data_IF_851412765563
#
_entry.id   IF_851412765563
#
_cell.length_a   1.000
_cell.length_b   1.000
_cell.length_c   1.000
_cell.angle_alpha   90.00
_cell.angle_beta   90.00
_cell.angle_gamma   90.00
#
_symmetry.space_group_name_H-M   'P 1'
#
loop_
_entity.id
_entity.type
_entity.pdbx_description
1 polymer ?
#
# COMPACT_ATOMS: atom_id res chain seq x y z
N UNK A 1 13.44 -1.81 -19.46
CA UNK A 1 12.98 -2.02 -18.85
C UNK A 1 13.00 -2.26 -17.08
N UNK A 2 13.07 -1.68 -16.45
CA UNK A 2 13.71 -1.96 -14.90
C UNK A 2 12.24 -2.30 -14.28
N UNK A 3 11.68 -2.90 -14.60
CA UNK A 3 10.52 -3.47 -14.02
C UNK A 3 11.04 -4.65 -12.25
N UNK A 4 11.11 -3.95 -11.38
CA UNK A 4 11.18 -4.64 -10.17
C UNK A 4 10.50 -6.10 -10.20
N UNK A 5 10.58 -7.15 -10.25
CA UNK A 5 9.23 -8.24 -9.96
C UNK A 5 9.11 -8.17 -8.18
N UNK A 6 8.45 -7.74 -8.14
CA UNK A 6 7.93 -8.12 -6.35
C UNK A 6 7.02 -8.96 -6.28
N UNK A 7 6.95 -9.43 -5.50
CA UNK A 7 6.31 -10.99 -5.45
C UNK A 7 4.90 -10.59 -4.83
N UNK A 8 3.56 -11.06 -5.70
CA UNK A 8 2.44 -10.99 -4.98
C UNK A 8 2.47 -11.56 -3.20
N UNK A 9 3.06 -12.04 -3.04
CA UNK A 9 3.20 -12.49 -1.53
C UNK A 9 3.24 -11.00 -0.34
N UNK A 10 4.39 -10.66 -0.83
CA UNK A 10 5.18 -9.74 -0.14
C UNK A 10 3.79 -8.68 0.25
N UNK A 11 2.85 -8.17 -0.59
CA UNK A 11 1.60 -7.56 -0.23
C UNK A 11 0.87 -7.90 0.24
N UNK A 12 0.87 -9.00 0.37
CA UNK A 12 -0.70 -10.13 0.97
C UNK A 12 -0.21 -9.97 2.63
N UNK A 13 1.37 -9.58 2.50
CA UNK A 13 1.47 -9.96 4.16
C UNK A 13 1.59 -8.76 4.64
N UNK A 14 0.83 -9.18 6.08
CA UNK A 14 0.21 -7.60 6.73
C UNK A 14 1.88 -6.96 7.47
N UNK A 15 2.68 -7.99 7.91
CA UNK A 15 3.75 -7.26 8.21
C UNK A 15 4.58 -5.84 7.48
N UNK A 16 3.98 -6.09 5.96
CA UNK A 16 4.74 -5.30 5.23
C UNK A 16 3.79 -3.50 4.44
N UNK A 17 2.74 -3.92 5.62
CA UNK A 17 1.66 -2.65 5.80
C UNK A 17 1.90 -1.74 6.89
N UNK A 18 1.24 -1.00 6.20
CA UNK A 18 1.10 -0.05 7.34
C UNK A 18 -0.08 0.90 6.90
N UNK A 19 -1.22 1.25 8.30
CA UNK A 19 -2.04 1.70 7.87
C UNK A 19 -2.06 2.92 8.61
N UNK A 20 -2.77 4.00 8.16
CA UNK A 20 -2.30 5.63 8.86
C UNK A 20 -3.96 6.76 8.74
N UNK A 21 -4.20 6.98 9.78
CA UNK A 21 -5.12 8.09 9.59
C UNK A 21 -4.97 9.32 8.93
N UNK A 22 -5.16 9.79 8.12
CA UNK A 22 -4.49 11.38 8.20
C UNK A 22 -5.96 12.10 7.81
N UNK A 23 -5.73 13.74 8.00
CA UNK A 23 -6.52 14.46 7.30
C UNK A 23 -6.04 15.01 6.01
N UNK A 24 -6.86 14.44 5.30
CA UNK A 24 -6.36 14.82 3.68
C UNK A 24 -6.77 15.97 3.32
N UNK A 25 -8.08 16.61 3.75
CA UNK A 25 -8.66 17.82 3.44
C UNK A 25 -9.22 18.47 4.51
N UNK A 26 -9.69 19.74 4.74
CA UNK A 26 -10.11 20.33 5.88
C UNK A 26 -11.29 19.48 6.48
N UNK A 27 -11.36 18.59 7.59
CA UNK A 27 -12.58 18.11 8.32
C UNK A 27 -12.86 17.20 7.65
N UNK A 28 -11.86 16.56 6.61
CA UNK A 28 -11.65 14.63 6.30
C UNK A 28 -10.52 14.18 6.42
N UNK A 29 -11.16 13.20 7.22
CA UNK A 29 -9.81 12.31 7.44
C UNK A 29 -10.31 11.25 6.35
N UNK A 30 -9.11 10.86 5.61
CA UNK A 30 -8.71 9.55 5.28
C UNK A 30 -7.53 8.30 5.27
N UNK A 31 -7.68 7.13 4.77
CA UNK A 31 -6.93 6.47 5.44
C UNK A 31 -5.34 6.04 4.38
N UNK A 32 -4.82 6.37 4.36
CA UNK A 32 -3.41 5.99 3.64
C UNK A 32 -2.69 5.02 3.94
N UNK A 33 -2.33 3.80 2.70
CA UNK A 33 -1.69 2.63 2.92
C UNK A 33 -0.28 2.88 2.26
N UNK A 34 1.17 2.12 3.15
CA UNK A 34 1.93 2.17 2.98
C UNK A 34 2.30 0.70 2.88
N UNK A 35 3.47 0.43 1.88
CA UNK A 35 3.82 -1.08 1.85
C UNK A 35 5.10 -0.87 1.48
N UNK A 36 6.15 -1.67 2.64
CA UNK A 36 7.47 -1.33 2.21
C UNK A 36 8.27 -2.76 1.78
N UNK A 37 8.96 -2.81 0.66
CA UNK A 37 9.74 -3.49 0.79
C UNK A 37 11.13 -3.52 0.17
N UNK A 38 11.91 -4.64 0.60
CA UNK A 38 13.56 -4.36 0.63
C UNK A 38 13.77 -2.36 0.47
N UNK A 39 13.50 -1.76 0.96
CA UNK A 39 13.88 -0.28 1.81
C UNK A 39 12.94 0.34 1.04
N UNK A 40 12.37 -0.13 0.29
CA UNK A 40 11.04 0.67 -0.82
C UNK A 40 10.16 0.88 0.03
N UNK A 41 9.48 2.03 -0.33
CA UNK A 41 8.04 2.22 0.49
C UNK A 41 6.85 2.87 -0.82
N UNK A 42 6.14 2.08 -0.68
CA UNK A 42 4.78 2.37 -1.66
C UNK A 42 3.96 2.75 -1.07
N UNK A 43 3.34 4.15 -1.28
CA UNK A 43 2.17 5.26 -0.64
C UNK A 43 1.16 5.69 -1.36
N UNK A 44 0.28 6.36 -1.09
CA UNK A 44 -0.16 7.10 -1.57
C UNK A 44 -1.49 6.47 -2.45
N UNK A 45 -1.69 6.68 -3.55
CA UNK A 45 -2.68 6.30 -4.59
C UNK A 45 -2.75 4.89 -5.13
N UNK A 46 -1.39 4.60 -5.00
CA UNK A 46 -0.39 3.36 -5.64
C UNK A 46 -1.29 2.50 -4.52
N UNK A 47 -0.38 2.57 -3.73
CA UNK A 47 -0.72 1.46 -1.97
C UNK A 47 -1.90 0.98 -2.30
N UNK A 48 -2.96 2.18 -2.40
CA UNK A 48 -4.30 2.06 -2.24
C UNK A 48 -5.04 0.44 -3.30
N UNK A 49 -4.29 1.03 -4.87
CA UNK A 49 -4.29 0.32 -5.82
C UNK A 49 -3.88 -0.82 -5.59
N UNK A 50 -3.00 -1.28 -5.26
CA UNK A 50 -2.33 -2.41 -4.75
C UNK A 50 -3.05 -3.53 -3.84
N UNK A 51 -3.61 -2.48 -2.63
CA UNK A 51 -4.70 -3.31 -1.11
C UNK A 51 -5.87 -3.03 -1.81
N UNK A 52 -6.47 -2.50 -2.79
CA UNK A 52 -7.89 -3.33 -3.51
C UNK A 52 -7.73 -4.40 -4.49
N UNK A 53 -6.20 -4.60 -5.30
CA UNK A 53 -5.98 -5.58 -6.07
C UNK A 53 -5.98 -7.01 -4.86
N UNK A 54 -4.98 -6.95 -3.95
CA UNK A 54 -4.70 -7.87 -3.00
C UNK A 54 -6.15 -8.30 -2.42
N UNK A 55 -6.64 -7.18 -2.07
CA UNK A 55 -8.24 -7.59 -1.27
C UNK A 55 -8.88 -8.66 -2.63
N UNK A 56 -8.83 -8.01 -3.34
CA UNK A 56 -9.99 -9.00 -4.63
C UNK A 56 -9.67 -10.56 -5.02
N UNK A 57 -8.17 -10.68 -4.44
CA UNK A 57 -7.53 -11.71 -4.66
C UNK A 57 -7.84 -13.07 -3.42
N UNK A 58 -8.08 -12.33 -2.58
CA UNK A 58 -7.51 -12.87 -1.03
C UNK A 58 -9.03 -14.04 -1.10
#
# INVERSE_FOLDING_TARGET
EDLVPVPLAVFRDPANLRVEQREVAPGRRGTIYYYTYEGQTIWGATARIIKDLVDALA
#
